data_IF_682435130093
#
_entry.id   IF_682435130093
#
_cell.length_a   1.000
_cell.length_b   1.000
_cell.length_c   1.000
_cell.angle_alpha   90.00
_cell.angle_beta   90.00
_cell.angle_gamma   90.00
#
_symmetry.space_group_name_H-M   'P 1'
#
loop_
_entity.id
_entity.type
_entity.pdbx_description
1 polymer ?
#
# COMPACT_ATOMS: atom_id res chain seq x y z
N UNK A 1 -46.81 13.05 -59.88
CA UNK A 1 -45.34 12.77 -60.10
C UNK A 1 -45.00 12.08 -58.85
N UNK A 2 -44.72 11.02 -58.48
CA UNK A 2 -44.73 10.01 -57.54
C UNK A 2 -44.24 10.53 -55.91
N UNK A 3 -44.47 11.50 -55.29
CA UNK A 3 -43.45 12.00 -54.40
C UNK A 3 -43.79 11.05 -53.36
N UNK A 4 -44.74 10.16 -53.37
CA UNK A 4 -44.61 8.72 -52.31
C UNK A 4 -43.14 8.31 -52.51
N UNK A 5 -42.61 7.85 -53.97
CA UNK A 5 -41.85 6.63 -53.68
C UNK A 5 -40.58 7.50 -53.06
N UNK A 6 -40.11 8.85 -53.37
CA UNK A 6 -39.35 9.50 -52.56
C UNK A 6 -39.69 9.73 -51.53
N UNK A 7 -40.66 9.46 -50.81
CA UNK A 7 -40.55 9.74 -49.09
C UNK A 7 -40.59 7.93 -48.74
N UNK A 8 -40.78 7.44 -49.73
CA UNK A 8 -40.44 5.65 -49.24
C UNK A 8 -38.90 5.34 -49.09
N UNK A 9 -38.10 6.11 -50.09
CA UNK A 9 -36.96 5.48 -50.46
C UNK A 9 -35.82 6.65 -49.55
N UNK A 10 -36.11 7.68 -48.87
CA UNK A 10 -35.85 8.76 -48.02
C UNK A 10 -35.74 8.03 -46.39
N UNK A 11 -37.02 7.19 -46.43
CA UNK A 11 -37.32 6.88 -44.58
C UNK A 11 -36.28 5.17 -45.26
N UNK A 12 -36.36 5.20 -45.78
CA UNK A 12 -35.69 3.60 -45.87
C UNK A 12 -33.95 3.79 -46.13
N UNK A 13 -33.34 5.05 -46.28
CA UNK A 13 -31.82 5.12 -46.41
C UNK A 13 -31.53 5.96 -45.01
N UNK A 14 -32.61 6.96 -44.16
CA UNK A 14 -32.65 6.95 -42.96
C UNK A 14 -32.63 5.77 -42.25
N UNK A 15 -33.30 4.60 -42.30
CA UNK A 15 -33.38 3.41 -40.90
C UNK A 15 -31.94 2.61 -41.45
N UNK A 16 -31.43 2.49 -42.82
CA UNK A 16 -30.16 2.04 -43.16
C UNK A 16 -28.96 2.85 -42.33
N UNK A 17 -29.17 4.30 -42.39
CA UNK A 17 -28.31 4.83 -41.81
C UNK A 17 -28.58 4.60 -40.18
N UNK A 18 -29.22 5.08 -39.59
CA UNK A 18 -29.45 5.10 -37.78
C UNK A 18 -29.46 3.20 -37.47
N UNK A 19 -29.97 2.02 -38.22
CA UNK A 19 -29.09 0.97 -38.08
C UNK A 19 -27.91 0.89 -37.91
N UNK A 20 -27.19 1.11 -39.00
CA UNK A 20 -25.50 1.04 -39.21
C UNK A 20 -25.04 1.72 -38.14
N UNK A 21 -25.55 2.84 -37.71
CA UNK A 21 -24.76 3.94 -36.16
C UNK A 21 -24.94 3.17 -35.15
N UNK A 22 -25.90 2.61 -34.87
CA UNK A 22 -26.90 2.16 -33.45
C UNK A 22 -25.98 0.40 -33.49
N UNK A 23 -25.35 -0.56 -34.20
CA UNK A 23 -24.82 -1.38 -35.11
C UNK A 23 -23.37 -1.02 -34.24
N UNK A 24 -22.90 -0.10 -34.98
CA UNK A 24 -21.50 0.42 -34.79
C UNK A 24 -21.32 1.02 -32.85
N UNK A 25 -22.43 1.68 -32.69
CA UNK A 25 -21.98 1.77 -31.29
C UNK A 25 -22.37 1.42 -30.06
N UNK A 26 -23.19 -0.38 -30.86
CA UNK A 26 -22.67 -1.65 -29.53
C UNK A 26 -21.83 -2.18 -29.95
N UNK A 27 -21.09 -2.73 -30.80
CA UNK A 27 -19.62 -2.77 -31.20
C UNK A 27 -18.46 -2.40 -30.58
N UNK A 28 -19.08 -1.12 -30.51
CA UNK A 28 -18.02 0.08 -29.86
C UNK A 28 -17.49 -0.40 -27.77
N UNK A 29 -19.57 -0.31 -28.14
CA UNK A 29 -19.91 -0.35 -26.35
C UNK A 29 -18.90 -1.68 -25.97
N UNK A 30 -18.99 -2.91 -26.76
CA UNK A 30 -18.89 -4.00 -26.41
C UNK A 30 -17.44 -4.03 -26.14
N UNK A 31 -16.69 -3.92 -27.40
CA UNK A 31 -15.04 -3.69 -27.72
C UNK A 31 -14.72 -2.64 -26.52
N UNK A 32 -15.18 -1.65 -26.06
CA UNK A 32 -14.56 -1.04 -25.16
C UNK A 32 -14.69 -1.09 -23.38
N UNK A 33 -15.75 -2.43 -23.29
CA UNK A 33 -15.83 -3.06 -22.57
C UNK A 33 -14.66 -4.19 -22.12
N UNK A 34 -14.47 -5.20 -23.16
CA UNK A 34 -13.76 -6.12 -23.28
C UNK A 34 -12.47 -5.12 -22.82
N UNK A 35 -12.15 -4.37 -23.83
CA UNK A 35 -10.63 -3.50 -23.81
C UNK A 35 -10.37 -2.92 -22.01
N UNK A 36 -11.43 -1.97 -21.59
CA UNK A 36 -11.36 -2.00 -20.08
C UNK A 36 -10.88 -3.13 -19.41
N UNK A 37 -12.27 -4.12 -19.53
CA UNK A 37 -11.61 -5.52 -18.87
C UNK A 37 -9.88 -6.17 -18.93
N UNK A 38 -9.86 -6.37 -20.15
CA UNK A 38 -8.60 -6.80 -20.73
C UNK A 38 -7.31 -5.53 -20.01
N UNK A 39 -7.26 -4.34 -19.98
CA UNK A 39 -6.31 -3.90 -19.49
C UNK A 39 -6.25 -3.41 -17.83
N UNK A 40 -7.14 -3.47 -17.06
CA UNK A 40 -7.57 -3.74 -16.07
C UNK A 40 -6.54 -5.23 -15.65
N UNK A 41 -6.41 -5.99 -16.43
CA UNK A 41 -5.97 -7.72 -16.30
C UNK A 41 -4.24 -7.59 -16.27
N UNK A 42 -4.03 -6.46 -17.52
CA UNK A 42 -2.97 -6.16 -17.99
C UNK A 42 -1.94 -5.60 -16.47
N UNK A 43 -2.83 -4.55 -16.43
CA UNK A 43 -2.18 -3.40 -15.58
C UNK A 43 -1.87 -3.93 -13.88
N UNK A 44 -2.48 -5.15 -13.41
CA UNK A 44 -2.51 -6.14 -12.64
C UNK A 44 -1.00 -7.17 -12.65
N UNK A 45 -1.35 -7.51 -13.70
CA UNK A 45 -0.33 -8.66 -14.19
C UNK A 45 0.98 -7.69 -14.22
N UNK A 46 1.14 -6.46 -14.58
CA UNK A 46 2.18 -5.79 -14.66
C UNK A 46 2.70 -4.97 -13.17
N UNK A 47 1.52 -4.68 -12.51
CA UNK A 47 1.91 -4.74 -11.18
C UNK A 47 2.62 -5.92 -10.36
N UNK A 48 2.08 -7.09 -10.47
CA UNK A 48 2.56 -8.41 -10.24
C UNK A 48 3.89 -8.22 -10.73
N UNK A 49 4.21 -8.74 -11.82
CA UNK A 49 5.61 -8.58 -12.32
C UNK A 49 6.22 -7.06 -11.50
N UNK A 50 6.19 -5.86 -11.47
CA UNK A 50 6.91 -4.94 -10.83
C UNK A 50 7.09 -4.94 -9.78
N UNK A 51 5.88 -5.20 -8.82
CA UNK A 51 6.23 -5.60 -7.45
C UNK A 51 7.30 -7.04 -6.99
N UNK A 52 7.26 -7.72 -8.00
CA UNK A 52 7.77 -9.32 -8.21
C UNK A 52 9.86 -8.71 -7.84
N UNK A 53 9.77 -7.94 -9.48
CA UNK A 53 10.99 -7.20 -9.11
C UNK A 53 11.72 -6.05 -8.32
N UNK A 54 10.53 -5.29 -7.57
CA UNK A 54 11.33 -4.71 -6.62
C UNK A 54 11.64 -5.54 -5.20
N UNK A 55 11.23 -6.71 -4.75
CA UNK A 55 11.32 -7.45 -3.86
C UNK A 55 12.38 -8.32 -3.90
N UNK A 56 12.76 -8.59 -5.20
CA UNK A 56 13.96 -9.38 -5.65
C UNK A 56 15.03 -8.55 -5.16
N UNK A 57 15.14 -7.31 -5.33
CA UNK A 57 16.23 -6.15 -5.00
C UNK A 57 16.79 -6.09 -3.63
N UNK A 58 15.35 -6.20 -2.39
CA UNK A 58 15.60 -6.36 -0.82
C UNK A 58 16.41 -7.74 -0.82
N UNK A 59 16.60 -8.58 -1.44
CA UNK A 59 17.65 -9.72 -1.14
C UNK A 59 19.00 -9.18 -1.34
N UNK A 60 19.27 -7.75 -0.38
CA UNK A 60 20.33 -7.13 -0.40
C UNK A 60 21.10 -8.69 0.45
N UNK A 61 22.17 -9.36 -0.21
CA UNK A 61 23.26 -9.91 0.56
C UNK A 61 23.46 -10.40 1.48
N UNK A 62 22.30 -11.27 1.76
CA UNK A 62 22.90 -12.60 3.13
C UNK A 62 24.26 -13.28 2.48
N UNK A 63 25.32 -12.42 3.19
CA UNK A 63 26.48 -13.75 2.94
C UNK A 63 26.50 -14.74 3.36
N UNK A 64 26.01 -16.03 2.62
CA UNK A 64 25.83 -17.68 3.22
C UNK A 64 27.13 -17.43 4.07
N UNK A 65 26.83 -17.03 4.95
CA UNK A 65 27.79 -17.59 6.18
C UNK A 65 26.73 -18.20 7.03
N UNK A 66 26.57 -19.78 7.13
CA UNK A 66 25.70 -20.76 8.25
C UNK A 66 25.92 -20.20 9.67
N UNK A 67 25.04 -19.97 9.94
CA UNK A 67 25.39 -19.90 11.56
C UNK A 67 23.67 -19.69 11.38
N UNK A 68 22.78 -20.61 12.59
CA UNK A 68 21.53 -20.94 12.95
C UNK A 68 21.18 -19.19 13.22
N UNK A 69 19.88 -19.33 12.35
CA UNK A 69 19.36 -17.35 12.10
C UNK A 69 18.68 -17.51 13.01
N UNK A 70 19.12 -16.66 14.43
CA UNK A 70 18.74 -15.53 15.32
C UNK A 70 17.66 -14.98 14.61
N UNK A 71 16.26 -15.05 15.09
CA UNK A 71 15.21 -14.98 14.46
C UNK A 71 14.52 -13.08 14.83
N UNK A 72 14.91 -12.73 13.49
CA UNK A 72 14.99 -11.45 13.19
C UNK A 72 13.56 -10.73 14.30
N UNK A 73 13.83 -10.22 15.61
CA UNK A 73 12.83 -9.73 16.60
C UNK A 73 11.90 -8.65 16.19
N UNK A 74 12.63 -7.43 14.83
CA UNK A 74 11.85 -6.31 14.70
C UNK A 74 12.10 -6.15 13.60
N UNK A 75 11.66 -5.52 12.59
CA UNK A 75 11.61 -4.68 11.69
C UNK A 75 11.12 -3.58 10.98
N UNK A 76 11.53 -2.33 10.13
CA UNK A 76 11.42 -1.39 9.45
C UNK A 76 9.95 -1.04 8.68
N UNK A 77 9.27 -2.03 8.41
CA UNK A 77 7.94 -2.03 8.18
C UNK A 77 6.80 -2.92 9.03
N UNK A 78 5.45 -2.70 8.75
CA UNK A 78 4.60 -3.48 9.32
C UNK A 78 4.48 -4.98 8.58
N UNK A 79 4.76 -5.48 9.86
CA UNK A 79 4.82 -7.24 9.73
C UNK A 79 3.22 -7.88 9.71
N UNK A 80 2.91 -7.91 7.77
CA UNK A 80 1.49 -8.50 7.74
C UNK A 80 1.49 -9.99 8.77
N UNK A 81 2.45 -10.37 8.81
CA UNK A 81 1.72 -11.77 9.30
C UNK A 81 1.27 -11.60 11.17
N UNK A 82 1.10 -9.95 11.28
CA UNK A 82 0.96 -9.81 12.58
C UNK A 82 -0.92 -9.30 13.20
N UNK A 83 -0.97 -9.10 11.88
CA UNK A 83 -2.54 -8.76 11.94
C UNK A 83 -3.10 -9.83 10.86
N UNK A 84 -2.87 -10.42 9.21
CA UNK A 84 -3.39 -10.89 8.42
C UNK A 84 -3.38 -12.36 8.70
N UNK A 85 -2.47 -13.36 9.39
CA UNK A 85 -1.94 -14.70 9.91
C UNK A 85 -2.60 -15.00 11.11
N UNK A 86 -2.70 -14.56 12.20
CA UNK A 86 -2.81 -14.25 13.35
C UNK A 86 -4.03 -13.53 14.42
N UNK A 87 -5.13 -14.63 14.32
CA UNK A 87 -6.57 -13.70 14.60
C UNK A 87 -6.61 -13.45 15.83
N UNK A 88 -5.70 -14.14 16.98
CA UNK A 88 -5.92 -14.14 18.33
C UNK A 88 -4.28 -13.11 19.11
N UNK A 89 -3.63 -12.33 18.17
CA UNK A 89 -2.47 -11.61 18.44
C UNK A 89 -2.81 -10.22 19.10
N UNK A 90 -2.50 -10.36 20.63
CA UNK A 90 -2.27 -9.43 21.72
C UNK A 90 -2.42 -8.04 21.28
N UNK A 91 -1.97 -7.75 19.73
CA UNK A 91 -1.27 -6.70 19.51
C UNK A 91 -2.25 -6.52 17.82
N UNK A 92 -3.03 -7.08 17.41
CA UNK A 92 -3.82 -6.87 16.41
C UNK A 92 -4.42 -5.62 16.30
N UNK A 93 -5.53 -5.31 17.31
CA UNK A 93 -5.82 -3.87 17.36
C UNK A 93 -4.97 -2.50 17.03
N UNK A 94 -3.74 -2.62 17.66
CA UNK A 94 -2.82 -1.91 17.37
C UNK A 94 -2.44 -1.91 16.59
N UNK A 95 -1.48 -2.91 15.63
CA UNK A 95 -1.97 -2.66 14.00
C UNK A 95 -2.76 -2.41 12.79
N UNK A 96 -4.45 -2.66 13.53
CA UNK A 96 -5.05 -2.02 12.88
C UNK A 96 -5.26 -0.48 12.84
N UNK A 97 -4.94 0.17 14.41
CA UNK A 97 -4.98 1.72 14.40
C UNK A 97 -4.22 1.93 13.86
N UNK A 98 -2.89 1.69 13.28
CA UNK A 98 -1.83 2.04 12.88
C UNK A 98 -1.65 1.95 11.86
N UNK A 99 -2.56 0.99 10.68
CA UNK A 99 -2.42 1.13 9.53
C UNK A 99 -4.02 1.98 8.89
N UNK A 100 -4.80 2.36 9.85
CA UNK A 100 -5.93 3.64 9.60
C UNK A 100 -4.91 4.61 9.55
N UNK A 101 -4.02 4.96 10.70
CA UNK A 101 -3.60 6.70 11.08
C UNK A 101 -2.45 6.56 9.22
N UNK A 102 -1.53 5.44 9.01
CA UNK A 102 -1.15 5.66 8.14
C UNK A 102 -1.78 5.30 6.45
N UNK A 103 -2.83 5.43 6.32
CA UNK A 103 -4.04 5.65 5.32
C UNK A 103 -4.80 6.95 5.13
N UNK A 104 -4.82 7.49 6.25
CA UNK A 104 -4.73 8.83 6.80
C UNK A 104 -3.96 10.02 6.38
N UNK A 105 -2.53 9.71 7.11
CA UNK A 105 -1.54 9.91 6.23
C UNK A 105 -1.09 10.05 4.67
N UNK A 106 -1.58 9.03 4.18
CA UNK A 106 -0.95 8.78 2.74
C UNK A 106 -1.86 9.79 1.73
N UNK A 107 -3.32 9.16 2.32
CA UNK A 107 -4.32 9.43 1.20
C UNK A 107 -5.43 10.29 1.10
N UNK A 108 -5.50 11.14 2.47
CA UNK A 108 -6.68 11.89 3.23
C UNK A 108 -6.73 13.22 2.26
N UNK A 109 -5.58 13.46 2.16
CA UNK A 109 -5.19 14.84 1.10
C UNK A 109 -5.60 14.50 -0.30
N UNK A 110 -5.73 13.38 -1.30
CA UNK A 110 -5.48 12.92 -2.11
C UNK A 110 -6.79 13.26 -2.69
N UNK A 111 -7.42 13.81 -3.91
CA UNK A 111 -9.03 14.31 -4.39
C UNK A 111 -9.47 13.17 -4.98
N UNK A 112 -9.10 11.90 -5.04
CA UNK A 112 -9.70 10.53 -5.37
C UNK A 112 -10.16 9.91 -4.34
N UNK A 113 -9.09 9.62 -3.04
CA UNK A 113 -9.38 9.19 -2.04
C UNK A 113 -10.39 10.49 -1.01
N UNK A 114 -10.74 11.26 -1.34
CA UNK A 114 -11.66 12.72 -0.48
C UNK A 114 -13.10 12.20 -0.88
N UNK A 115 -13.12 11.90 -2.30
CA UNK A 115 -14.09 11.53 -3.39
C UNK A 115 -14.89 10.22 -2.67
N UNK A 116 -14.00 9.38 -2.37
CA UNK A 116 -14.05 7.83 -1.96
C UNK A 116 -14.45 8.15 -0.17
N UNK A 117 -14.37 8.57 0.64
CA UNK A 117 -14.68 9.04 1.75
C UNK A 117 -16.27 9.67 1.76
N UNK A 118 -16.27 10.41 0.61
CA UNK A 118 -17.98 10.98 0.73
C UNK A 118 -18.57 10.07 0.26
N UNK A 119 -18.07 9.20 -0.72
CA UNK A 119 -19.48 7.87 -1.27
C UNK A 119 -19.49 6.69 -0.10
N UNK A 120 -18.32 6.45 0.54
CA UNK A 120 -17.93 5.27 1.38
C UNK A 120 -17.13 5.21 2.88
N UNK A 121 -17.59 6.35 3.76
CA UNK A 121 -16.93 6.83 4.47
C UNK A 121 -16.30 6.07 5.61
N UNK A 122 -16.48 4.47 5.51
CA UNK A 122 -16.36 3.27 6.08
C UNK A 122 -15.02 2.98 5.73
N UNK A 123 -14.38 2.84 4.37
CA UNK A 123 -13.64 2.27 3.68
C UNK A 123 -12.41 2.08 4.26
N UNK A 124 -11.78 2.87 5.24
CA UNK A 124 -10.50 3.07 5.57
C UNK A 124 -10.57 1.37 6.78
N UNK A 125 -11.56 1.48 7.35
CA UNK A 125 -12.31 -0.01 8.18
C UNK A 125 -12.23 -1.11 7.70
N UNK A 126 -13.48 -0.92 6.42
CA UNK A 126 -13.61 -1.90 5.51
C UNK A 126 -12.47 -2.66 4.74
N UNK A 127 -11.71 -1.68 4.24
CA UNK A 127 -10.05 -2.62 3.56
C UNK A 127 -9.47 -3.22 5.13
N UNK A 128 -9.32 -2.53 5.69
CA UNK A 128 -8.67 -3.58 7.09
C UNK A 128 -9.36 -4.90 7.63
N UNK A 129 -10.56 -4.70 7.65
CA UNK A 129 -11.14 -5.89 8.11
C UNK A 129 -11.11 -6.66 6.36
N UNK A 130 -11.18 -6.75 5.60
CA UNK A 130 -10.82 -7.62 4.10
C UNK A 130 -9.02 -7.99 4.24
N UNK A 131 -8.33 -7.23 5.13
CA UNK A 131 -6.84 -7.82 5.75
C UNK A 131 -6.65 -8.52 6.33
N UNK A 132 -7.18 -8.69 7.10
CA UNK A 132 -7.33 -9.22 8.61
C UNK A 132 -7.62 -10.90 8.25
N UNK A 133 -8.61 -11.38 7.55
CA UNK A 133 -9.25 -12.49 6.83
C UNK A 133 -8.93 -12.32 5.37
N UNK A 134 -7.98 -12.13 4.86
CA UNK A 134 -7.86 -12.48 3.36
C UNK A 134 -7.83 -13.61 2.92
N UNK A 135 -8.74 -13.38 2.00
CA UNK A 135 -9.31 -14.77 1.11
C UNK A 135 -8.96 -14.71 -0.42
N UNK A 136 -8.68 -15.95 -1.09
CA UNK A 136 -8.18 -15.77 -2.28
C UNK A 136 -9.28 -15.99 -3.35
N UNK A 137 -8.89 -15.20 -4.48
CA UNK A 137 -9.75 -15.14 -5.55
C UNK A 137 -11.32 -16.10 -5.49
N UNK A 138 -11.09 -17.48 -4.96
CA UNK A 138 -12.26 -18.38 -4.90
C UNK A 138 -12.93 -18.37 -3.79
N UNK A 139 -12.41 -17.51 -2.67
CA UNK A 139 -12.89 -16.99 -1.15
C UNK A 139 -12.84 -18.29 -0.30
N UNK A 140 -11.73 -18.60 -0.43
CA UNK A 140 -11.15 -19.45 0.34
C UNK A 140 -10.00 -18.12 1.38
N UNK A 141 -9.60 -18.88 2.35
CA UNK A 141 -8.68 -18.09 3.53
C UNK A 141 -7.33 -17.93 2.98
N UNK A 142 -6.94 -17.00 2.65
CA UNK A 142 -5.47 -17.27 1.80
C UNK A 142 -4.50 -16.45 3.13
N UNK A 143 -2.92 -17.42 3.06
CA UNK A 143 -2.32 -17.25 3.89
C UNK A 143 -1.15 -16.51 3.45
N UNK A 144 -1.33 -14.81 3.60
CA UNK A 144 -0.24 -13.86 3.13
C UNK A 144 1.24 -14.64 3.16
N UNK A 145 2.23 -14.51 2.30
CA UNK A 145 3.36 -15.32 2.14
C UNK A 145 4.58 -14.29 2.06
N UNK A 146 4.18 -13.42 1.11
CA UNK A 146 4.65 -12.36 0.71
C UNK A 146 3.75 -11.01 -0.15
N UNK A 147 4.17 -9.72 0.02
CA UNK A 147 3.54 -8.26 -0.11
C UNK A 147 2.81 -8.66 -0.96
N UNK A 148 3.01 -8.99 -1.89
CA UNK A 148 2.63 -9.03 -3.34
C UNK A 148 1.50 -10.03 -3.29
N UNK A 149 1.05 -10.59 -2.28
CA UNK A 149 0.15 -11.57 -2.17
C UNK A 149 -1.31 -10.71 -2.06
N UNK A 150 -1.23 -9.50 -1.45
CA UNK A 150 -2.14 -8.32 -1.18
C UNK A 150 -2.55 -7.82 -2.32
N UNK A 151 -2.68 -8.14 -3.82
CA UNK A 151 -3.09 -7.56 -5.35
C UNK A 151 -4.21 -8.81 -5.43
N UNK A 152 -3.54 -9.39 -5.11
CA UNK A 152 -4.95 -11.03 -5.34
C UNK A 152 -5.91 -11.42 -4.59
N UNK A 153 -5.97 -10.11 -3.57
CA UNK A 153 -7.07 -10.50 -2.42
C UNK A 153 -8.79 -10.45 -3.19
N UNK A 154 -9.42 -11.41 -3.00
CA UNK A 154 -10.78 -11.03 -3.36
C UNK A 154 -11.50 -9.92 -2.29
N UNK A 155 -12.41 -9.39 -3.24
CA UNK A 155 -12.86 -8.16 -2.51
C UNK A 155 -14.54 -8.78 -2.83
N UNK A 156 -15.18 -8.52 -1.77
CA UNK A 156 -16.57 -8.78 -1.74
C UNK A 156 -17.09 -7.56 -2.93
N UNK A 157 -16.48 -6.71 -2.34
CA UNK A 157 -17.47 -5.04 -2.40
C UNK A 157 -16.14 -4.75 -3.50
N UNK A 158 -16.66 -4.85 -5.10
CA UNK A 158 -16.03 -3.88 -6.12
C UNK A 158 -15.56 -2.57 -5.79
N UNK A 159 -15.90 -1.90 -4.97
CA UNK A 159 -15.86 -0.06 -4.70
C UNK A 159 -14.14 -0.48 -3.54
N UNK A 160 -14.35 -1.10 -2.84
CA UNK A 160 -13.66 -1.28 -1.94
C UNK A 160 -12.45 -1.84 -2.99
N UNK A 161 -12.31 -2.89 -3.43
CA UNK A 161 -11.37 -3.42 -4.33
C UNK A 161 -10.72 -2.33 -5.35
N UNK A 162 -11.30 -1.41 -5.88
CA UNK A 162 -11.14 -0.09 -6.92
C UNK A 162 -10.15 1.02 -5.48
N UNK A 163 -10.85 0.90 -4.86
CA UNK A 163 -10.33 1.83 -3.71
C UNK A 163 -8.78 1.45 -3.45
N UNK A 164 -8.75 0.27 -2.83
CA UNK A 164 -7.53 -0.78 -2.36
C UNK A 164 -6.52 -0.98 -3.50
N UNK A 165 -7.10 -1.30 -4.44
CA UNK A 165 -6.35 -0.83 -6.20
C UNK A 165 -5.32 0.13 -6.05
N UNK A 166 -6.13 1.66 -5.93
CA UNK A 166 -5.50 2.99 -6.35
C UNK A 166 -4.51 2.96 -5.10
N UNK A 167 -4.34 2.61 -3.32
CA UNK A 167 -3.52 2.56 -2.63
C UNK A 167 -2.54 1.41 -2.58
N UNK A 168 -2.47 0.76 -3.57
CA UNK A 168 -1.05 -0.48 -3.68
C UNK A 168 -0.62 -0.03 -5.26
N UNK A 169 -1.49 0.87 -6.12
CA UNK A 169 -0.68 1.31 -6.70
C UNK A 169 0.44 2.29 -6.98
N UNK A 170 1.54 1.84 -7.14
CA UNK A 170 2.41 2.81 -7.50
C UNK A 170 2.44 3.84 -8.52
N UNK A 171 2.28 5.41 -7.99
CA UNK A 171 2.16 6.29 -9.38
C UNK A 171 3.39 5.89 -10.05
N UNK A 172 2.84 6.16 -11.59
CA UNK A 172 3.96 5.52 -12.52
C UNK A 172 5.11 6.70 -12.85
N UNK A 173 6.07 6.74 -12.15
CA UNK A 173 7.22 7.28 -12.25
C UNK A 173 7.71 7.33 -14.00
N UNK A 174 7.23 8.04 -14.98
CA UNK A 174 7.49 7.87 -16.55
C UNK A 174 6.06 8.25 -17.30
N UNK A 175 4.82 7.86 -17.10
CA UNK A 175 3.77 7.99 -18.29
C UNK A 175 3.07 9.40 -17.89
N UNK A 176 2.93 10.10 -19.20
CA UNK A 176 2.09 11.51 -19.29
C UNK A 176 0.82 11.36 -18.60
N UNK A 177 1.27 12.36 -17.58
CA UNK A 177 -0.16 12.92 -16.85
C UNK A 177 -1.04 13.22 -17.61
N UNK A 178 -1.91 12.18 -17.78
CA UNK A 178 -3.83 12.64 -17.96
C UNK A 178 -4.02 13.34 -16.09
N UNK A 179 -4.62 14.51 -16.19
CA UNK A 179 -4.26 15.40 -15.06
C UNK A 179 -5.36 14.46 -14.49
N UNK A 180 -4.86 13.90 -13.12
CA UNK A 180 -5.05 14.14 -11.38
C UNK A 180 -4.12 14.51 -11.27
N UNK A 181 -4.36 15.08 -10.38
CA UNK A 181 -3.37 16.35 -9.45
C UNK A 181 -2.31 15.14 -8.36
N UNK A 182 -1.67 13.78 -8.93
CA UNK A 182 -0.91 12.99 -8.19
C UNK A 182 0.04 13.93 -8.15
N UNK A 183 0.06 14.18 -6.97
CA UNK A 183 1.75 14.28 -5.98
C UNK A 183 1.91 13.32 -5.94
N UNK A 184 3.19 12.99 -6.60
CA UNK A 184 3.16 11.44 -5.85
C UNK A 184 3.13 10.40 -4.74
N UNK A 185 2.14 10.04 -4.75
CA UNK A 185 0.96 9.08 -3.72
C UNK A 185 2.05 7.92 -3.60
N UNK A 186 2.32 7.84 -2.34
CA UNK A 186 3.12 6.80 -1.78
C UNK A 186 2.94 5.17 -1.46
N UNK A 187 3.13 4.57 -2.61
CA UNK A 187 2.53 3.04 -2.54
C UNK A 187 2.01 2.34 -0.89
N UNK A 188 1.03 1.98 -0.32
CA UNK A 188 0.71 1.24 0.88
C UNK A 188 1.86 -0.03 0.97
N UNK A 189 2.42 -0.24 -0.16
CA UNK A 189 3.20 -1.78 -0.40
C UNK A 189 4.31 -1.25 0.90
N UNK A 190 4.58 0.06 0.01
CA UNK A 190 6.10 0.61 1.04
C UNK A 190 6.06 0.24 2.24
N UNK A 191 5.36 -0.05 2.87
CA UNK A 191 4.97 -0.25 4.36
C UNK A 191 4.53 -1.48 5.06
N UNK A 192 4.99 -2.26 4.22
CA UNK A 192 4.84 -3.93 4.93
C UNK A 192 5.84 -4.73 4.65
N UNK A 193 6.08 -5.83 5.08
CA UNK A 193 6.88 -7.10 5.54
C UNK A 193 6.28 -8.50 5.93
N UNK A 194 6.54 -9.59 5.51
CA UNK A 194 5.95 -10.64 5.61
C UNK A 194 6.80 -11.62 6.80
N UNK A 195 8.05 -10.81 6.93
CA UNK A 195 9.39 -11.28 8.20
C UNK A 195 8.13 -11.50 9.14
N UNK A 196 8.96 -12.56 10.08
CA UNK A 196 8.11 -13.05 11.49
C UNK A 196 8.18 -12.10 12.25
N UNK A 197 8.88 -10.80 12.37
CA UNK A 197 9.70 -10.20 13.19
C UNK A 197 7.76 -9.27 13.53
N UNK A 198 7.94 -9.44 15.28
CA UNK A 198 6.84 -9.15 15.55
C UNK A 198 6.48 -7.76 16.01
N UNK A 199 7.64 -6.85 15.68
CA UNK A 199 7.86 -5.47 16.52
C UNK A 199 8.10 -4.38 15.03
N UNK A 200 8.42 -3.59 15.02
CA UNK A 200 8.29 -2.39 13.86
C UNK A 200 9.42 -1.59 14.76
N UNK A 201 10.32 -2.18 14.29
CA UNK A 201 12.39 -0.82 14.55
C UNK A 201 12.20 0.41 14.43
N UNK A 202 11.63 1.52 15.20
CA UNK A 202 11.60 2.87 15.28
C UNK A 202 12.34 3.06 14.84
N UNK A 203 13.87 2.76 14.78
CA UNK A 203 15.10 3.47 14.43
C UNK A 203 15.61 3.42 12.85
N UNK A 204 14.81 2.39 11.72
CA UNK A 204 14.64 2.52 10.95
C UNK A 204 13.14 2.57 10.18
N UNK A 205 12.29 2.88 10.46
CA UNK A 205 10.96 2.96 10.17
C UNK A 205 10.85 4.02 8.92
N UNK A 206 9.77 4.18 8.02
CA UNK A 206 9.95 5.42 7.02
C UNK A 206 9.19 6.64 8.16
N UNK A 207 9.54 7.37 7.28
CA UNK A 207 8.87 8.63 7.73
C UNK A 207 7.26 8.82 8.25
N UNK A 208 6.86 8.59 6.83
CA UNK A 208 4.98 8.36 7.12
C UNK A 208 4.15 7.23 7.84
N UNK A 209 5.10 6.16 8.44
CA UNK A 209 5.31 5.55 9.28
C UNK A 209 5.21 6.05 10.72
N UNK A 210 6.42 6.40 10.77
CA UNK A 210 6.56 7.23 11.83
C UNK A 210 5.93 8.34 12.81
N UNK A 211 5.10 8.86 11.51
CA UNK A 211 4.19 9.64 11.68
C UNK A 211 2.98 9.31 12.37
N UNK A 212 2.40 8.03 11.36
CA UNK A 212 1.36 7.00 11.90
C UNK A 212 1.21 6.78 13.53
N UNK A 213 2.91 6.92 14.10
CA UNK A 213 3.05 6.15 15.56
C UNK A 213 2.81 7.41 16.42
N UNK A 214 2.96 8.26 15.84
CA UNK A 214 3.44 9.39 17.09
C UNK A 214 2.76 10.83 16.94
N UNK A 215 1.51 10.23 15.49
CA UNK A 215 0.31 11.41 15.29
C UNK A 215 0.63 13.12 14.81
N UNK A 216 2.14 12.99 14.56
CA UNK A 216 3.48 14.09 14.60
C UNK A 216 4.00 14.40 13.14
N UNK A 217 3.96 15.09 12.61
CA UNK A 217 4.77 14.98 11.34
C UNK A 217 6.39 15.56 12.04
N UNK A 218 6.40 16.56 13.00
CA UNK A 218 7.21 17.44 13.37
C UNK A 218 8.35 15.98 14.31
N UNK A 219 7.60 15.11 15.17
CA UNK A 219 8.34 13.76 15.51
C UNK A 219 8.74 13.23 14.75
N UNK A 220 8.00 12.96 14.20
CA UNK A 220 8.86 12.45 13.13
C UNK A 220 9.82 12.75 12.34
N UNK A 221 9.71 13.76 11.67
CA UNK A 221 11.28 15.42 11.34
C UNK A 221 12.34 14.70 12.21
N UNK A 222 11.85 14.95 13.52
CA UNK A 222 12.96 15.06 14.51
C UNK A 222 13.76 13.73 14.88
N UNK A 223 12.72 12.61 14.81
CA UNK A 223 13.22 11.02 14.92
C UNK A 223 14.16 10.88 13.37
N UNK A 224 13.81 11.28 12.25
CA UNK A 224 14.73 10.97 10.93
C UNK A 224 15.55 11.41 11.34
N UNK A 225 16.08 13.23 11.97
CA UNK A 225 17.17 13.63 11.83
C UNK A 225 18.32 13.02 13.17
N UNK A 226 17.55 13.14 14.21
CA UNK A 226 18.42 12.05 15.31
C UNK A 226 18.92 10.82 15.02
N UNK A 227 18.21 10.09 14.43
CA UNK A 227 18.79 8.72 13.95
C UNK A 227 20.22 8.70 12.82
N UNK A 228 20.20 10.02 11.88
CA UNK A 228 21.65 9.86 11.16
C UNK A 228 22.56 10.53 12.39
N UNK A 229 22.11 11.47 13.15
CA UNK A 229 23.92 11.45 14.18
C UNK A 229 23.85 10.36 14.95
N UNK A 230 22.58 9.74 15.76
CA UNK A 230 22.85 8.04 16.30
C UNK A 230 23.72 6.91 15.21
N UNK A 231 23.51 7.36 14.19
CA UNK A 231 24.24 6.30 13.13
C UNK A 231 25.65 7.06 13.14
N UNK A 232 26.60 8.01 12.96
CA UNK A 232 27.35 8.42 13.00
C UNK A 232 27.93 8.25 14.15
N UNK A 233 27.43 8.60 15.11
CA UNK A 233 28.27 8.04 16.26
C UNK A 233 28.08 6.45 17.12
N UNK A 234 27.72 5.50 16.72
CA UNK A 234 27.41 4.29 16.52
C UNK A 234 28.73 4.04 15.68
N UNK A 235 28.95 4.41 14.59
CA UNK A 235 29.74 4.18 13.60
C UNK A 235 31.35 3.86 13.63
N UNK A 236 31.41 5.46 14.44
CA UNK A 236 32.19 6.07 15.13
C UNK A 236 32.99 5.36 16.06
N UNK A 237 32.13 4.67 16.72
CA UNK A 237 32.64 3.99 18.37
C UNK A 237 32.60 4.81 19.31
N UNK A 238 32.14 6.30 19.01
CA UNK A 238 31.52 6.93 20.12
C UNK A 238 30.67 6.45 21.02
N UNK A 239 29.76 5.63 20.80
CA UNK A 239 28.64 5.42 21.25
C UNK A 239 28.31 4.23 20.84
N UNK A 240 28.40 2.94 22.41
CA UNK A 240 27.72 1.74 22.42
C UNK A 240 26.29 1.12 21.63
N UNK A 241 25.97 0.41 21.30
CA UNK A 241 24.62 -0.23 20.77
C UNK A 241 23.47 0.56 21.71
N UNK A 242 24.00 -0.56 23.22
CA UNK A 242 23.07 -0.44 24.35
C UNK A 242 22.66 1.18 24.44
N UNK A 243 23.58 1.96 24.98
CA UNK A 243 23.72 3.28 25.17
C UNK A 243 22.62 3.93 24.37
N UNK A 244 23.78 3.64 23.32
CA UNK A 244 22.54 4.03 21.75
C UNK A 244 21.09 3.92 22.18
N UNK A 245 20.37 2.62 22.13
CA UNK A 245 19.17 2.66 22.41
C UNK A 245 18.46 2.88 23.62
N UNK A 246 19.34 2.39 24.53
CA UNK A 246 18.49 3.25 25.76
C UNK A 246 18.46 4.74 25.85
N UNK A 247 18.93 5.32 25.35
CA UNK A 247 18.96 6.94 25.01
C UNK A 247 17.63 6.72 23.90
N UNK A 248 17.36 6.74 22.65
CA UNK A 248 16.61 6.52 21.75
C UNK A 248 15.57 6.14 22.52
N UNK A 249 15.40 4.97 23.24
CA UNK A 249 14.01 4.88 24.22
C UNK A 249 14.01 6.06 25.03
N UNK A 250 14.58 6.38 25.74
CA UNK A 250 14.29 7.75 26.77
C UNK A 250 13.90 8.91 26.28
N UNK A 251 14.19 9.30 24.91
CA UNK A 251 13.69 10.28 24.04
C UNK A 251 12.55 9.90 23.68
N UNK A 252 12.33 8.97 22.83
CA UNK A 252 10.52 8.91 21.74
C UNK A 252 10.43 7.67 22.59
N UNK A 253 10.56 6.96 23.64
CA UNK A 253 9.46 6.01 24.19
C UNK A 253 8.43 7.04 24.99
N UNK A 254 8.78 8.10 25.56
CA UNK A 254 7.61 8.71 26.42
C UNK A 254 6.65 9.55 25.87
N UNK A 255 6.65 10.06 24.60
CA UNK A 255 5.70 10.75 23.50
C UNK A 255 4.18 9.53 23.36
N UNK A 256 4.93 8.11 23.62
CA UNK A 256 4.08 7.12 22.44
C UNK A 256 2.49 7.06 23.58
N UNK A 257 1.31 7.13 22.65
CA UNK A 257 0.35 6.50 22.64
C UNK A 257 0.58 5.18 24.19
N UNK A 258 -0.33 4.83 24.70
CA UNK A 258 0.60 3.30 25.40
C UNK A 258 0.16 2.08 24.33
N UNK A 259 -0.58 1.93 23.57
CA UNK A 259 -1.30 1.13 22.75
C UNK A 259 0.19 0.82 21.66
N UNK A 260 0.88 1.90 21.24
CA UNK A 260 2.08 1.13 20.41
C UNK A 260 2.95 1.06 21.43
N UNK A 261 3.22 0.90 22.46
CA UNK A 261 4.93 0.46 23.07
C UNK A 261 5.07 -0.93 22.97
N UNK A 262 4.17 -1.82 22.96
CA UNK A 262 4.28 -2.98 22.62
C UNK A 262 4.50 -3.46 21.30
N UNK A 263 4.15 -2.52 20.25
CA UNK A 263 4.24 -3.31 19.33
C UNK A 263 5.93 -2.36 18.52
N UNK A 264 6.79 -1.91 19.00
CA UNK A 264 7.91 -1.25 18.70
C UNK A 264 9.20 -1.38 19.42
N UNK A 265 10.47 -1.65 18.62
CA UNK A 265 11.36 -1.52 18.80
C UNK A 265 12.73 -0.26 18.94
N UNK A 266 12.80 -0.26 20.04
CA UNK A 266 13.78 1.33 19.83
C UNK A 266 15.34 0.47 19.67
N UNK A 267 16.08 -0.83 19.10
CA UNK A 267 17.11 -0.84 19.22
C UNK A 267 18.05 -0.14 18.20
N UNK A 268 19.28 0.28 18.50
CA UNK A 268 19.88 0.92 17.37
C UNK A 268 21.29 -0.06 17.00
N UNK A 269 21.12 0.05 15.70
CA UNK A 269 22.69 -0.83 14.93
C UNK A 269 23.34 -0.06 13.76
N UNK A 270 24.26 -0.44 12.99
CA UNK A 270 24.98 0.03 12.26
C UNK A 270 24.59 0.25 10.77
N UNK A 271 23.27 -0.15 10.99
CA UNK A 271 22.56 -0.13 9.46
C UNK A 271 21.88 1.49 9.15
N UNK A 272 22.41 1.57 8.05
CA UNK A 272 22.53 3.60 7.48
C UNK A 272 20.75 3.89 7.64
N UNK A 273 20.32 4.21 8.24
CA UNK A 273 18.99 4.92 8.19
C UNK A 273 18.11 5.75 7.33
N UNK A 274 19.34 6.25 6.70
CA UNK A 274 19.07 7.41 5.36
C UNK A 274 18.78 6.03 4.34
N UNK A 275 18.41 4.90 4.47
CA UNK A 275 17.97 4.52 3.38
C UNK A 275 16.20 3.91 3.29
N UNK A 276 15.72 4.54 4.63
CA UNK A 276 14.76 4.24 5.27
C UNK A 276 13.98 5.55 5.36
N UNK A 277 14.17 6.63 4.66
CA UNK A 277 13.75 8.04 4.36
C UNK A 277 11.83 8.25 4.03
#
# INVERSE_FOLDING_TARGET
>A
MNILIFVFSLLLILSFLSYGRLENYSTFTLASREWKEQMIEQERAALFDRVKELYQEETVQTKEGGGEQDQVQASSKIPLKAFANAPDSVNRTTYQLLLKNLMAILFQNNPYFRNAAINRPDYPEAIIQELIEPKDLQGNPLKVQRVSDLAILYWKDPQLKEIFYHMIKESPTGLPVVEINDDGIDSLLNYFNTKSAEKIRLYLAPRNLLWAIYGSQAVANDIINYREKLYTEVKSGYKDHPTASQEFENIYGGGLVLQFTYILDFQVNETNPRSYR
#
